data_IF_894707362200
#
_entry.id   IF_894707362200
#
_cell.length_a   1.000
_cell.length_b   1.000
_cell.length_c   1.000
_cell.angle_alpha   90.00
_cell.angle_beta   90.00
_cell.angle_gamma   90.00
#
_symmetry.space_group_name_H-M   'P 1'
#
loop_
_entity.id
_entity.type
_entity.pdbx_description
1 polymer ?
#
# COMPACT_ATOMS: atom_id res chain seq x y z
N UNK A 1 36.41 27.28 -25.15
CA UNK A 1 36.24 25.96 -25.17
C UNK A 1 35.22 25.41 -24.19
N UNK A 2 33.81 26.04 -25.51
CA UNK A 2 32.61 25.57 -24.90
C UNK A 2 31.80 24.92 -25.78
N UNK A 3 31.51 23.60 -25.77
CA UNK A 3 30.50 22.97 -26.96
C UNK A 3 29.90 21.92 -26.79
N UNK A 4 29.78 21.48 -25.52
CA UNK A 4 29.42 19.43 -24.94
C UNK A 4 28.07 19.57 -24.10
N UNK A 5 27.25 20.37 -23.62
CA UNK A 5 26.45 19.78 -22.80
C UNK A 5 24.90 20.75 -23.34
N UNK A 6 25.08 21.49 -24.05
CA UNK A 6 23.40 22.05 -24.61
C UNK A 6 22.41 21.22 -25.58
N UNK A 7 22.56 20.12 -25.79
CA UNK A 7 21.46 19.13 -25.80
C UNK A 7 21.08 18.26 -25.15
N UNK A 8 22.03 17.81 -23.97
CA UNK A 8 21.82 16.98 -22.52
C UNK A 8 20.51 17.78 -21.79
N UNK A 9 20.25 19.29 -21.83
CA UNK A 9 20.10 20.00 -20.32
C UNK A 9 18.35 20.04 -20.92
N UNK A 10 18.06 19.91 -22.11
CA UNK A 10 16.83 19.85 -22.85
C UNK A 10 16.21 19.07 -22.62
N UNK A 11 16.49 17.39 -22.73
CA UNK A 11 15.75 16.36 -22.59
C UNK A 11 15.32 15.85 -21.31
N UNK A 12 16.01 16.40 -20.33
CA UNK A 12 15.41 15.81 -18.94
C UNK A 12 14.47 17.43 -18.17
N UNK A 13 14.86 18.63 -18.84
CA UNK A 13 13.84 19.46 -18.82
C UNK A 13 12.35 19.06 -19.35
N UNK A 14 12.66 18.35 -20.54
CA UNK A 14 11.52 17.87 -21.43
C UNK A 14 10.57 17.14 -20.85
N UNK A 15 11.99 16.02 -20.61
CA UNK A 15 10.75 14.65 -19.77
C UNK A 15 10.03 14.72 -18.06
N UNK A 16 10.73 15.91 -17.53
CA UNK A 16 10.42 16.28 -16.30
C UNK A 16 8.81 17.26 -16.37
N UNK A 17 8.53 17.93 -17.54
CA UNK A 17 7.46 18.33 -17.85
C UNK A 17 6.19 17.18 -18.02
N UNK A 18 6.81 16.28 -18.79
CA UNK A 18 6.10 15.37 -19.83
C UNK A 18 5.56 14.69 -18.41
N UNK A 19 6.49 14.09 -17.56
CA UNK A 19 6.17 13.71 -16.08
C UNK A 19 5.10 14.43 -15.06
N UNK A 20 5.24 15.38 -14.97
CA UNK A 20 4.69 16.67 -14.01
C UNK A 20 2.88 16.76 -15.36
N UNK A 21 3.22 16.61 -16.00
CA UNK A 21 1.90 16.23 -16.84
C UNK A 21 1.02 15.45 -16.90
N UNK A 22 1.69 14.73 -16.92
CA UNK A 22 0.75 12.87 -17.05
C UNK A 22 0.33 12.67 -15.25
N UNK A 23 0.51 13.55 -14.26
CA UNK A 23 0.87 13.25 -13.25
C UNK A 23 -0.38 14.39 -12.82
N UNK A 24 -0.56 15.30 -12.80
CA UNK A 24 -1.41 16.37 -12.78
C UNK A 24 -2.60 16.41 -13.74
N UNK A 25 -2.81 15.87 -14.79
CA UNK A 25 -3.93 15.94 -15.73
C UNK A 25 -3.49 17.16 -16.17
N UNK A 26 -2.79 18.41 -16.13
CA UNK A 26 -3.03 19.30 -17.00
C UNK A 26 -1.43 19.53 -18.74
N UNK A 27 -2.53 20.34 -18.95
CA UNK A 27 -1.59 20.43 -20.27
C UNK A 27 -0.46 21.64 -20.00
N UNK A 28 0.86 21.67 -20.12
CA UNK A 28 1.36 22.58 -20.15
C UNK A 28 2.42 22.59 -21.07
N UNK A 29 2.63 24.30 -21.82
CA UNK A 29 3.13 24.04 -22.48
C UNK A 29 4.90 23.91 -22.44
N UNK A 30 5.41 22.69 -23.11
CA UNK A 30 7.31 22.68 -22.90
C UNK A 30 8.08 23.64 -23.74
N UNK A 31 7.52 24.38 -23.99
CA UNK A 31 8.31 25.51 -24.43
C UNK A 31 8.03 26.94 -23.71
N UNK A 32 7.20 26.61 -22.32
CA UNK A 32 7.14 27.75 -21.64
C UNK A 32 7.70 28.26 -21.07
N UNK A 33 7.88 29.72 -20.62
CA UNK A 33 9.30 30.85 -20.34
C UNK A 33 9.28 30.18 -18.69
N UNK A 34 8.04 30.14 -18.51
CA UNK A 34 7.92 29.58 -16.46
C UNK A 34 7.68 28.40 -16.65
N UNK A 35 8.40 27.71 -15.21
CA UNK A 35 8.20 26.32 -14.36
C UNK A 35 6.81 25.98 -14.16
N UNK A 36 6.36 24.72 -13.96
CA UNK A 36 4.87 24.33 -13.75
C UNK A 36 5.07 25.02 -12.11
N UNK A 37 4.25 25.34 -11.61
CA UNK A 37 4.54 25.63 -10.38
C UNK A 37 4.18 23.99 -9.65
N UNK A 38 5.20 23.38 -8.65
CA UNK A 38 5.02 22.36 -7.63
C UNK A 38 4.00 22.76 -6.55
N UNK A 39 2.67 21.43 -6.15
CA UNK A 39 2.05 22.22 -5.44
C UNK A 39 2.05 22.49 -3.96
N UNK A 40 3.15 21.34 -3.17
CA UNK A 40 3.73 21.25 -1.90
C UNK A 40 4.94 23.29 -1.73
N UNK A 41 5.51 23.57 -2.84
CA UNK A 41 6.61 24.62 -2.99
C UNK A 41 5.37 26.42 -3.58
N UNK A 42 3.91 25.62 -3.58
CA UNK A 42 3.06 26.75 -3.38
C UNK A 42 2.38 27.29 -2.10
N UNK A 43 2.08 25.95 -1.98
CA UNK A 43 1.65 25.72 -0.44
C UNK A 43 2.59 26.77 0.80
N UNK A 44 3.75 25.93 0.11
CA UNK A 44 5.25 26.73 1.04
C UNK A 44 5.29 28.26 1.28
N UNK A 45 5.04 28.74 -0.60
CA UNK A 45 4.89 29.98 -0.67
C UNK A 45 3.86 30.82 0.36
N UNK A 46 2.55 30.67 -0.07
CA UNK A 46 1.30 30.97 0.22
C UNK A 46 1.01 30.75 1.82
N UNK A 47 2.01 29.97 2.37
CA UNK A 47 1.90 30.21 3.93
C UNK A 47 2.98 30.69 5.00
N UNK A 48 4.17 30.91 3.76
CA UNK A 48 5.41 31.79 4.00
C UNK A 48 5.21 33.22 5.12
N UNK A 49 5.59 33.47 6.35
CA UNK A 49 5.25 34.46 7.38
C UNK A 49 4.23 34.84 7.99
N UNK A 50 3.22 33.54 7.93
CA UNK A 50 2.10 33.66 8.41
C UNK A 50 2.15 32.55 9.85
N UNK A 51 1.81 33.30 10.71
CA UNK A 51 1.80 32.60 11.97
C UNK A 51 0.03 31.89 13.08
N UNK A 52 0.35 30.92 13.74
CA UNK A 52 -1.14 30.76 14.91
C UNK A 52 -2.16 30.18 13.64
N UNK A 53 -3.46 31.34 14.28
CA UNK A 53 -4.82 30.89 13.36
C UNK A 53 -4.60 31.31 12.06
N UNK A 54 -3.73 32.69 11.41
CA UNK A 54 -3.80 33.00 10.03
C UNK A 54 -3.50 31.94 9.37
N UNK A 55 -2.13 31.12 9.78
CA UNK A 55 -1.95 30.02 8.97
C UNK A 55 -2.86 28.98 9.18
N UNK A 56 -3.62 28.67 9.67
CA UNK A 56 -4.20 27.39 9.56
C UNK A 56 -5.65 28.02 8.90
N UNK A 57 -6.10 29.21 9.24
CA UNK A 57 -7.36 29.55 8.19
C UNK A 57 -6.78 29.23 7.07
N UNK A 58 -5.94 29.76 6.63
CA UNK A 58 -5.26 29.70 4.85
C UNK A 58 -5.01 28.85 4.52
N UNK A 59 -4.42 27.85 5.34
CA UNK A 59 -4.05 26.34 5.34
C UNK A 59 -5.29 25.99 4.89
N UNK A 60 -6.49 25.47 6.02
CA UNK A 60 -7.84 25.04 5.18
C UNK A 60 -8.50 25.57 4.33
N UNK A 61 -8.14 26.56 4.27
CA UNK A 61 -9.05 27.68 2.69
C UNK A 61 -8.27 26.76 1.62
N UNK A 62 -6.67 26.93 1.21
CA UNK A 62 -6.01 26.45 0.26
C UNK A 62 -6.49 24.54 -0.23
N UNK A 63 -6.44 24.08 1.19
CA UNK A 63 -6.90 23.01 0.87
C UNK A 63 -8.70 22.05 0.69
N UNK A 64 -9.53 23.29 1.18
CA UNK A 64 -10.60 23.02 0.64
C UNK A 64 -11.06 23.89 -1.14
N UNK A 65 -10.11 24.72 -1.43
CA UNK A 65 -10.89 25.47 -2.59
C UNK A 65 -9.54 25.21 -3.88
N UNK A 66 -8.57 25.09 -3.29
CA UNK A 66 -7.93 24.81 -4.58
C UNK A 66 -7.01 23.93 -5.41
N UNK A 67 -7.14 23.90 -6.69
CA UNK A 67 -6.72 23.12 -7.40
C UNK A 67 -5.40 22.25 -7.55
N UNK A 68 -4.26 23.21 -6.55
CA UNK A 68 -3.29 22.60 -6.64
C UNK A 68 -3.10 21.59 -4.94
N UNK A 69 -4.28 21.67 -4.22
CA UNK A 69 -4.58 21.04 -3.00
C UNK A 69 -5.01 19.57 -3.48
N UNK A 70 -5.64 19.48 -4.53
CA UNK A 70 -6.14 18.29 -5.45
C UNK A 70 -5.04 17.58 -5.24
N UNK A 71 -3.73 17.96 -5.78
CA UNK A 71 -2.94 17.66 -6.44
C UNK A 71 -1.54 17.08 -5.35
N UNK A 72 -2.01 17.62 -4.73
CA UNK A 72 -0.72 17.28 -3.28
C UNK A 72 -0.99 15.97 -3.15
N UNK A 73 -2.17 15.76 -2.92
CA UNK A 73 -2.88 13.78 -2.82
C UNK A 73 -2.78 13.13 -3.85
N UNK A 74 -1.71 13.32 -4.93
CA UNK A 74 -1.82 12.50 -6.54
C UNK A 74 -0.87 12.55 -6.61
N UNK A 75 0.83 13.44 -6.08
CA UNK A 75 2.39 13.38 -6.33
C UNK A 75 2.45 13.09 -5.13
N UNK A 76 3.24 12.28 -4.86
CA UNK A 76 4.98 11.98 -4.03
C UNK A 76 5.45 13.30 -3.67
N UNK A 77 5.72 13.04 -2.29
CA UNK A 77 6.74 14.09 -2.17
C UNK A 77 7.97 14.05 -2.68
N UNK A 78 8.62 12.85 -3.06
CA UNK A 78 9.60 12.61 -3.25
C UNK A 78 9.67 12.53 -5.21
N UNK A 79 8.70 12.13 -5.99
CA UNK A 79 8.11 12.76 -6.68
C UNK A 79 8.92 14.31 -6.98
N UNK A 80 8.08 14.86 -6.47
CA UNK A 80 8.14 16.81 -6.04
C UNK A 80 9.35 17.12 -5.86
N UNK A 81 9.98 16.61 -5.17
CA UNK A 81 11.43 16.75 -4.98
C UNK A 81 12.76 16.51 -6.07
N UNK A 82 12.23 15.21 -6.68
CA UNK A 82 13.03 15.27 -8.21
C UNK A 82 12.56 15.97 -8.94
N UNK A 83 11.28 16.84 -9.45
CA UNK A 83 10.87 17.80 -10.28
C UNK A 83 11.84 19.48 -9.73
N UNK A 84 11.69 19.84 -8.28
CA UNK A 84 12.95 20.08 -8.12
C UNK A 84 13.88 20.41 -8.18
N UNK A 85 14.92 19.31 -8.01
CA UNK A 85 15.97 18.60 -8.60
C UNK A 85 16.48 19.17 -10.23
N UNK A 86 15.81 18.44 -10.73
CA UNK A 86 15.77 18.78 -11.88
C UNK A 86 15.48 19.99 -12.79
N UNK A 87 14.83 21.13 -11.92
CA UNK A 87 14.56 22.06 -12.43
C UNK A 87 15.27 23.10 -11.72
N UNK A 88 16.61 22.45 -10.75
CA UNK A 88 17.79 23.15 -10.48
C UNK A 88 18.45 24.32 -11.66
N UNK A 89 18.02 25.71 -10.87
CA UNK A 89 19.16 26.69 -11.42
C UNK A 89 20.25 26.89 -12.09
N UNK A 90 21.24 25.71 -11.43
CA UNK A 90 22.52 25.31 -10.84
C UNK A 90 22.44 24.02 -12.22
N UNK A 91 23.91 24.86 -13.06
CA UNK A 91 23.71 23.29 -14.22
C UNK A 91 24.60 22.20 -13.41
N UNK A 92 25.09 22.92 -12.62
CA UNK A 92 25.72 21.18 -11.47
C UNK A 92 25.04 20.71 -10.88
N UNK A 93 24.07 21.14 -10.34
CA UNK A 93 23.40 20.40 -9.53
C UNK A 93 22.35 19.42 -10.20
N UNK A 94 21.95 20.10 -11.42
CA UNK A 94 21.22 19.14 -12.53
C UNK A 94 21.86 17.96 -12.65
N UNK A 95 20.56 17.02 -12.69
CA UNK A 95 20.77 15.62 -12.96
C UNK A 95 20.69 15.53 -14.69
N UNK A 96 21.74 14.26 -14.95
CA UNK A 96 21.61 13.14 -16.19
C UNK A 96 20.58 12.75 -16.56
N UNK A 97 19.69 12.48 -17.51
CA UNK A 97 18.58 11.58 -17.98
C UNK A 97 18.93 10.35 -17.53
N UNK A 98 19.89 9.79 -17.03
CA UNK A 98 19.52 8.14 -16.31
C UNK A 98 19.84 8.62 -14.95
N UNK A 99 20.13 9.31 -14.49
CA UNK A 99 20.10 9.79 -13.07
C UNK A 99 18.68 10.21 -12.51
N UNK A 100 18.08 11.06 -13.56
CA UNK A 100 16.45 11.09 -13.43
C UNK A 100 15.53 10.13 -13.64
N UNK A 101 15.89 9.01 -14.59
CA UNK A 101 15.31 7.68 -14.63
C UNK A 101 15.33 6.98 -13.62
N UNK A 102 16.75 6.54 -13.25
CA UNK A 102 17.08 6.04 -11.74
C UNK A 102 16.29 6.77 -10.90
N UNK A 103 16.01 7.95 -10.83
CA UNK A 103 15.73 8.41 -9.78
C UNK A 103 13.61 8.20 -9.79
N UNK A 104 13.11 8.27 -10.65
CA UNK A 104 12.00 7.98 -11.15
C UNK A 104 11.97 6.52 -10.94
N UNK A 105 11.87 5.82 -10.92
CA UNK A 105 12.10 4.41 -10.40
C UNK A 105 12.18 4.40 -9.58
N UNK A 106 12.77 4.66 -8.45
CA UNK A 106 13.16 5.06 -7.29
C UNK A 106 11.93 5.53 -6.41
N UNK A 107 11.77 6.85 -6.69
CA UNK A 107 9.87 7.84 -6.24
C UNK A 107 8.75 6.57 -6.38
N UNK A 108 8.88 5.79 -7.62
CA UNK A 108 7.67 4.65 -7.71
C UNK A 108 7.56 4.06 -6.68
N UNK A 109 9.05 3.60 -6.69
CA UNK A 109 8.90 1.99 -5.78
C UNK A 109 8.78 2.56 -4.15
N UNK A 110 9.40 3.66 -3.66
CA UNK A 110 8.63 4.30 -2.47
C UNK A 110 7.67 4.64 -2.40
N UNK A 111 6.82 4.94 -3.44
CA UNK A 111 5.18 5.06 -3.18
C UNK A 111 4.93 3.69 -2.92
N UNK A 112 4.74 2.95 -4.02
CA UNK A 112 4.36 1.34 -4.17
C UNK A 112 4.66 0.61 -2.87
N UNK A 113 5.98 0.62 -2.33
CA UNK A 113 5.82 -0.10 -0.82
C UNK A 113 5.59 0.82 0.19
N UNK A 114 4.96 2.21 0.01
CA UNK A 114 4.42 2.74 1.20
C UNK A 114 5.42 3.45 2.05
N UNK A 115 6.41 3.77 1.29
CA UNK A 115 7.97 4.06 2.42
C UNK A 115 9.05 3.66 1.81
N UNK A 116 10.31 5.27 2.73
CA UNK A 116 11.59 4.27 2.16
C UNK A 116 12.27 3.21 2.65
N UNK A 117 11.84 2.82 3.68
CA UNK A 117 12.65 1.62 4.56
C UNK A 117 11.83 0.57 3.92
N UNK A 118 10.43 0.18 3.21
CA UNK A 118 9.88 -0.79 2.74
C UNK A 118 10.29 -0.85 1.59
N UNK A 119 10.80 0.21 0.45
CA UNK A 119 11.72 -0.01 -0.70
C UNK A 119 12.52 -0.43 -0.36
N UNK A 120 13.47 0.01 0.49
CA UNK A 120 15.13 -0.34 0.71
C UNK A 120 15.09 -1.96 1.05
N UNK A 121 14.06 -2.64 2.30
CA UNK A 121 14.05 -3.90 2.21
C UNK A 121 13.50 -4.36 1.25
N UNK A 122 12.65 -4.06 0.23
CA UNK A 122 12.58 -4.57 -1.74
C UNK A 122 13.98 -4.63 -2.20
N UNK A 123 14.63 -3.59 -2.10
CA UNK A 123 15.37 -3.82 -2.84
C UNK A 123 16.66 -4.44 -2.34
N UNK A 124 16.86 -4.74 -0.77
CA UNK A 124 17.47 -5.69 -0.57
C UNK A 124 17.30 -7.27 -1.06
N UNK A 125 16.04 -7.36 -0.92
CA UNK A 125 15.40 -8.84 -1.43
C UNK A 125 16.07 -8.62 -2.98
N UNK A 126 15.64 -7.91 -3.63
CA UNK A 126 15.97 -8.06 -5.63
C UNK A 126 17.40 -8.54 -5.83
N UNK A 127 18.37 -7.60 -5.42
CA UNK A 127 19.49 -6.70 -5.82
C UNK A 127 20.49 -7.51 -5.76
N UNK A 128 21.04 -8.27 -7.20
CA UNK A 128 22.63 -8.18 -6.88
C UNK A 128 22.86 -6.45 -7.67
N UNK A 129 23.95 -6.06 -7.26
CA UNK A 129 24.49 -4.87 -7.15
C UNK A 129 24.51 -4.09 -8.75
N UNK A 130 23.47 -2.91 -8.49
CA UNK A 130 23.86 -1.96 -9.69
C UNK A 130 22.69 -2.06 -10.76
N UNK A 131 21.13 -2.90 -10.69
CA UNK A 131 20.67 -3.25 -11.76
C UNK A 131 18.87 -2.49 -11.16
N UNK A 132 18.20 -2.03 -11.71
CA UNK A 132 16.96 -1.88 -11.74
C UNK A 132 16.15 -2.62 -10.74
N UNK A 133 15.35 -1.90 -9.39
CA UNK A 133 14.62 -3.44 -8.93
C UNK A 133 14.04 -3.09 -9.64
N UNK A 134 13.48 -5.09 -9.83
CA UNK A 134 12.32 -5.65 -10.01
C UNK A 134 10.74 -5.24 -9.65
N UNK A 135 9.87 -4.54 -10.31
CA UNK A 135 8.70 -4.60 -9.29
C UNK A 135 7.83 -5.60 -9.04
N UNK A 136 8.22 -6.95 -9.43
CA UNK A 136 7.70 -8.58 -9.41
C UNK A 136 8.52 -9.18 -8.57
N UNK A 137 8.57 -9.75 -7.59
CA UNK A 137 9.95 -11.02 -7.35
C UNK A 137 9.14 -12.19 -6.52
N UNK A 138 10.03 -12.65 -6.85
CA UNK A 138 10.00 -14.47 -6.44
C UNK A 138 9.53 -14.32 -4.56
N UNK A 139 8.33 -15.08 -3.95
CA UNK A 139 8.02 -14.96 -2.99
C UNK A 139 8.95 -15.20 -1.83
N UNK A 140 9.59 -16.57 -2.39
CA UNK A 140 10.95 -17.25 -1.74
C UNK A 140 12.01 -16.63 -1.44
N UNK A 141 12.40 -15.59 -2.28
CA UNK A 141 13.78 -14.86 -2.13
C UNK A 141 13.22 -13.79 -0.99
N UNK A 142 12.27 -13.14 -0.85
CA UNK A 142 11.32 -12.33 0.00
C UNK A 142 11.35 -13.08 1.72
N UNK A 143 10.76 -14.12 1.28
CA UNK A 143 10.63 -15.06 2.76
C UNK A 143 11.97 -15.42 3.10
N UNK A 144 12.92 -15.52 2.26
CA UNK A 144 14.56 -15.67 3.30
C UNK A 144 14.95 -14.46 4.04
N UNK A 145 14.96 -13.89 2.87
CA UNK A 145 15.03 -12.04 4.17
C UNK A 145 14.58 -12.11 5.02
N UNK A 146 12.75 -12.09 5.07
CA UNK A 146 11.98 -12.37 6.32
C UNK A 146 12.67 -13.11 7.64
N UNK A 147 12.84 -14.37 7.30
CA UNK A 147 13.40 -15.07 7.73
C UNK A 147 14.15 -14.97 8.98
N UNK A 148 15.38 -14.05 8.25
CA UNK A 148 16.69 -13.94 8.80
C UNK A 148 16.51 -12.79 9.83
N UNK A 149 15.63 -11.49 8.96
CA UNK A 149 15.54 -10.33 9.22
C UNK A 149 14.67 -10.35 10.71
N UNK A 150 13.43 -11.75 11.00
CA UNK A 150 12.62 -11.50 12.57
C UNK A 150 12.85 -12.45 13.16
N UNK A 151 14.03 -13.50 12.97
CA UNK A 151 14.41 -14.34 13.35
C UNK A 151 13.38 -15.80 13.51
N UNK A 152 12.40 -15.85 12.22
CA UNK A 152 11.78 -17.18 12.05
C UNK A 152 12.21 -18.03 11.19
N UNK A 153 12.10 -19.56 11.34
CA UNK A 153 11.84 -20.21 10.25
C UNK A 153 11.32 -20.11 9.09
N UNK A 154 12.50 -20.20 8.16
CA UNK A 154 11.50 -19.89 6.73
C UNK A 154 10.63 -20.68 5.68
N UNK A 155 10.54 -22.13 6.72
CA UNK A 155 9.44 -22.22 6.75
C UNK A 155 8.12 -22.00 7.73
N UNK A 156 7.83 -21.46 8.29
CA UNK A 156 6.89 -20.75 8.84
C UNK A 156 6.68 -19.40 8.19
N UNK A 157 7.83 -19.01 8.01
CA UNK A 157 7.48 -17.65 7.02
C UNK A 157 7.13 -18.21 5.61
N UNK A 158 7.17 -18.83 4.98
CA UNK A 158 6.67 -19.87 3.86
C UNK A 158 4.76 -19.66 3.82
N UNK A 159 4.40 -20.75 4.96
CA UNK A 159 2.99 -20.16 4.90
C UNK A 159 2.36 -19.00 5.08
N UNK A 160 2.69 -17.84 4.99
CA UNK A 160 2.06 -16.36 4.76
C UNK A 160 2.05 -16.29 3.26
N UNK A 161 2.32 -17.24 3.01
CA UNK A 161 2.36 -16.82 1.12
C UNK A 161 0.73 -16.95 0.18
N UNK A 162 0.41 -17.58 1.26
CA UNK A 162 -1.00 -17.91 0.82
C UNK A 162 -2.04 -16.31 1.26
N UNK A 163 -1.47 -15.53 1.76
CA UNK A 163 -2.10 -14.40 1.69
C UNK A 163 -1.03 -12.86 1.14
N UNK A 164 0.34 -13.29 1.26
CA UNK A 164 1.27 -12.64 0.51
C UNK A 164 1.62 -12.51 -0.45
N UNK A 165 1.56 -13.58 -1.09
CA UNK A 165 1.84 -13.68 -2.90
C UNK A 165 0.95 -14.18 -3.41
N UNK A 166 0.91 -14.26 -4.48
CA UNK A 166 0.08 -14.81 -5.77
C UNK A 166 0.87 -15.27 -6.52
N UNK A 167 0.61 -16.75 -6.66
CA UNK A 167 1.60 -17.62 -7.97
C UNK A 167 3.23 -17.70 -7.09
N UNK A 168 3.17 -17.53 -6.00
CA UNK A 168 4.96 -17.79 -5.55
C UNK A 168 5.59 -16.16 -5.92
N UNK A 169 4.61 -15.18 -6.58
CA UNK A 169 5.32 -13.75 -6.44
C UNK A 169 4.66 -12.81 -6.01
N UNK A 170 4.85 -11.77 -5.50
CA UNK A 170 5.07 -10.53 -5.10
C UNK A 170 4.82 -9.83 -5.37
N UNK A 171 4.47 -7.82 -6.38
CA UNK A 171 4.93 -7.00 -6.53
C UNK A 171 5.03 -5.85 -5.59
N UNK A 172 5.17 -5.01 -6.18
CA UNK A 172 6.24 -3.94 -5.05
C UNK A 172 4.85 -3.04 -4.18
N UNK A 173 3.66 -2.92 -5.07
CA UNK A 173 2.66 -2.41 -4.68
C UNK A 173 1.63 -3.28 -3.82
N UNK A 174 1.47 -4.63 -3.97
CA UNK A 174 1.11 -5.83 -2.87
C UNK A 174 1.85 -5.74 -2.14
N UNK A 175 3.45 -5.60 -1.72
CA UNK A 175 3.90 -5.32 -0.65
C UNK A 175 3.61 -4.42 0.28
N UNK A 176 3.57 -3.43 -0.40
CA UNK A 176 3.30 -2.31 0.11
C UNK A 176 1.82 -1.80 0.82
N UNK A 177 0.75 -2.89 0.08
CA UNK A 177 -0.93 -2.97 0.52
C UNK A 177 -0.56 -3.98 2.13
N UNK A 178 0.28 -4.94 1.72
CA UNK A 178 0.29 -5.68 2.79
C UNK A 178 0.87 -4.65 4.32
N UNK A 179 2.23 -3.72 4.39
CA UNK A 179 2.71 -3.15 5.14
C UNK A 179 1.25 -2.15 5.73
N UNK A 180 0.66 -1.64 5.07
CA UNK A 180 -0.42 -0.88 5.01
C UNK A 180 -1.73 -1.62 6.55
N UNK A 181 -1.87 -3.07 5.76
CA UNK A 181 -2.58 -3.72 6.47
C UNK A 181 -2.33 -4.54 7.79
N UNK A 182 -0.90 -5.02 7.45
CA UNK A 182 -0.60 -5.84 8.87
C UNK A 182 0.63 -4.85 9.29
N UNK A 183 1.25 -3.84 9.08
CA UNK A 183 2.35 -3.47 9.53
C UNK A 183 3.31 -4.47 9.17
N UNK A 184 4.66 -3.75 9.71
CA UNK A 184 6.63 -4.27 9.14
C UNK A 184 6.36 -5.61 9.34
N UNK A 185 5.54 -6.49 8.70
CA UNK A 185 6.36 -8.19 8.87
C UNK A 185 7.25 -8.50 8.61
N UNK A 186 7.95 -7.36 7.87
CA UNK A 186 9.24 -7.84 7.69
C UNK A 186 10.49 -7.77 8.61
N UNK A 187 10.36 -6.71 9.62
CA UNK A 187 11.43 -6.58 10.35
C UNK A 187 10.60 -6.98 11.97
N UNK A 188 9.15 -6.86 12.18
CA UNK A 188 8.72 -7.16 13.27
C UNK A 188 8.30 -8.40 13.53
N UNK A 189 8.95 -9.14 14.65
CA UNK A 189 8.36 -10.66 15.03
C UNK A 189 7.49 -10.87 15.23
N UNK A 190 6.61 -10.11 15.80
CA UNK A 190 5.10 -10.70 16.47
C UNK A 190 4.12 -10.32 15.01
N UNK A 191 4.33 -9.61 14.82
CA UNK A 191 3.39 -8.98 13.30
C UNK A 191 3.50 -10.03 12.33
N UNK A 192 5.05 -10.51 12.03
CA UNK A 192 5.28 -11.77 11.13
C UNK A 192 4.26 -13.17 11.95
N UNK A 193 4.68 -13.33 13.02
CA UNK A 193 3.94 -14.56 13.63
C UNK A 193 2.52 -14.38 13.75
N UNK A 194 1.47 -13.00 13.83
CA UNK A 194 0.28 -12.77 13.81
C UNK A 194 -0.17 -13.35 12.39
N UNK A 195 0.61 -12.94 11.57
CA UNK A 195 0.33 -13.12 9.85
C UNK A 195 0.27 -14.42 9.78
N UNK A 196 1.63 -15.41 10.04
CA UNK A 196 1.40 -16.78 9.99
C UNK A 196 0.16 -17.15 10.53
N UNK A 197 0.33 -16.80 12.00
CA UNK A 197 -1.12 -17.52 12.24
C UNK A 197 -2.70 -17.73 11.75
N UNK A 198 -2.38 -16.09 10.93
CA UNK A 198 -3.81 -15.78 10.27
C UNK A 198 -3.39 -16.45 8.63
N UNK A 199 -2.69 -16.92 8.30
CA UNK A 199 -2.48 -17.71 7.05
C UNK A 199 -2.28 -19.08 6.93
N UNK A 200 -2.36 -19.41 7.87
CA UNK A 200 -2.30 -20.80 8.97
C UNK A 200 -4.03 -21.58 9.12
N UNK A 201 -4.64 -20.48 9.19
CA UNK A 201 -5.75 -20.88 9.82
C UNK A 201 -6.81 -21.34 8.78
N UNK A 202 -7.57 -22.02 9.82
CA UNK A 202 -8.91 -22.92 9.04
C UNK A 202 -9.60 -21.78 8.50
N UNK A 203 -9.92 -20.58 8.61
CA UNK A 203 -11.00 -19.69 8.73
C UNK A 203 -10.21 -18.57 7.13
N UNK A 204 -9.31 -18.91 6.73
CA UNK A 204 -9.14 -18.15 5.66
C UNK A 204 -9.30 -18.35 4.87
N UNK A 205 -9.78 -17.66 3.09
CA UNK A 205 -10.00 -18.49 2.31
C UNK A 205 -9.47 -17.09 1.36
N UNK A 206 -8.94 -17.35 0.20
CA UNK A 206 -8.79 -16.71 -0.78
C UNK A 206 -9.95 -16.56 -1.71
N UNK A 207 -10.77 -16.15 -1.87
CA UNK A 207 -12.20 -16.23 -2.38
C UNK A 207 -13.02 -14.89 -2.53
N UNK A 208 -13.92 -15.06 -3.63
CA UNK A 208 -14.97 -13.78 -4.06
C UNK A 208 -15.85 -13.88 -2.38
N UNK A 209 -16.68 -12.86 -2.88
CA UNK A 209 -18.19 -12.87 -1.57
C UNK A 209 -19.01 -13.60 -2.59
N UNK A 210 -19.08 -14.13 -3.23
CA UNK A 210 -20.24 -14.72 -4.44
C UNK A 210 -19.63 -16.74 -3.80
N UNK A 211 -18.16 -16.57 -4.11
CA UNK A 211 -17.73 -17.84 -3.49
C UNK A 211 -18.24 -18.23 -2.27
N UNK A 212 -17.97 -16.98 -1.44
CA UNK A 212 -17.86 -17.34 0.37
C UNK A 212 -19.61 -17.73 0.50
N UNK A 213 -20.33 -17.04 -0.24
CA UNK A 213 -22.09 -16.95 0.16
C UNK A 213 -22.27 -18.67 -0.18
N UNK A 214 -21.86 -19.42 -1.03
CA UNK A 214 -21.87 -20.86 -2.14
C UNK A 214 -20.96 -21.78 -0.64
N UNK A 215 -20.19 -21.49 -0.17
CA UNK A 215 -19.30 -22.01 1.07
C UNK A 215 -20.17 -22.58 1.94
N UNK A 216 -20.77 -20.76 2.42
CA UNK A 216 -21.52 -20.75 3.64
C UNK A 216 -23.14 -21.19 3.66
N UNK A 217 -23.42 -21.61 2.46
CA UNK A 217 -25.12 -22.17 1.89
C UNK A 217 -25.08 -23.41 2.70
N UNK A 218 -26.07 -23.14 3.57
CA UNK A 218 -26.63 -24.92 4.01
C UNK A 218 -25.92 -25.41 5.44
N UNK A 219 -24.94 -24.03 5.31
CA UNK A 219 -24.02 -24.21 6.96
C UNK A 219 -24.59 -23.76 8.24
N UNK A 220 -24.64 -24.38 9.65
CA UNK A 220 -25.10 -23.84 10.42
C UNK A 220 -24.61 -22.42 11.08
N UNK A 221 -25.99 -21.98 11.46
CA UNK A 221 -25.60 -20.52 11.93
C UNK A 221 -24.32 -20.61 12.88
N UNK A 222 -23.99 -18.87 12.71
CA UNK A 222 -22.44 -19.14 13.46
C UNK A 222 -21.53 -19.37 12.68
N UNK A 223 -21.58 -20.27 11.60
CA UNK A 223 -20.53 -20.88 10.93
C UNK A 223 -19.82 -20.05 10.01
N UNK A 224 -18.57 -19.36 9.93
CA UNK A 224 -17.94 -18.29 9.36
C UNK A 224 -16.11 -18.37 8.55
N UNK A 225 -16.15 -17.30 7.75
CA UNK A 225 -14.72 -17.55 6.94
C UNK A 225 -14.54 -16.09 6.42
N UNK A 226 -13.34 -15.81 6.56
CA UNK A 226 -12.40 -14.72 6.06
C UNK A 226 -11.83 -14.60 5.26
N UNK A 227 -12.26 -13.64 3.87
CA UNK A 227 -11.57 -13.24 2.88
C UNK A 227 -11.14 -11.88 2.53
N UNK A 228 -9.92 -12.33 1.59
CA UNK A 228 -9.81 -10.53 1.12
C UNK A 228 -11.06 -10.02 0.56
N UNK A 229 -11.12 -8.26 1.09
CA UNK A 229 -12.07 -7.56 -0.06
C UNK A 229 -11.21 -6.43 -0.70
N UNK A 230 -11.68 -6.81 -2.16
CA UNK A 230 -11.40 -6.50 -3.48
C UNK A 230 -11.70 -4.75 -3.92
N UNK A 231 -12.83 -4.36 -3.12
CA UNK A 231 -13.39 -3.18 -3.34
C UNK A 231 -13.15 -1.47 -2.69
N UNK A 232 -12.02 -2.20 -1.45
CA UNK A 232 -12.11 -0.68 -0.91
C UNK A 232 -10.66 -1.02 -0.23
N UNK A 233 -9.63 -0.37 0.02
CA UNK A 233 -8.59 -0.43 0.61
C UNK A 233 -8.64 -0.37 2.20
N UNK A 234 -9.33 0.28 2.90
CA UNK A 234 -9.60 0.99 3.59
C UNK A 234 -10.39 -0.37 4.50
N UNK A 235 -11.35 -1.46 4.16
CA UNK A 235 -11.07 -2.71 4.47
C UNK A 235 -10.71 -3.83 3.66
N UNK A 236 -9.52 -4.28 4.26
CA UNK A 236 -8.68 -5.40 3.90
C UNK A 236 -9.42 -6.81 3.75
N UNK A 237 -10.18 -7.15 4.67
CA UNK A 237 -10.66 -8.23 4.79
C UNK A 237 -11.99 -8.17 5.28
N UNK A 238 -12.82 -8.88 4.82
CA UNK A 238 -14.17 -9.42 5.68
C UNK A 238 -14.73 -10.65 6.19
N UNK A 239 -15.61 -10.67 6.96
CA UNK A 239 -15.82 -11.74 7.74
C UNK A 239 -17.28 -12.21 6.79
N UNK A 240 -17.09 -13.21 6.34
CA UNK A 240 -18.90 -13.81 6.17
C UNK A 240 -18.85 -14.97 6.81
N UNK A 241 -20.42 -14.85 7.51
CA UNK A 241 -20.60 -15.64 8.37
C UNK A 241 -22.23 -16.21 8.27
N UNK A 242 -22.65 -17.21 8.50
CA UNK A 242 -24.24 -17.69 8.74
C UNK A 242 -25.01 -17.07 10.10
N UNK A 243 -26.55 -16.19 9.55
CA UNK A 243 -27.06 -15.80 10.99
C UNK A 243 -28.35 -15.84 10.16
N UNK A 244 -29.09 -16.78 10.90
CA UNK A 244 -30.63 -17.21 10.40
C UNK A 244 -30.92 -16.96 9.02
N UNK A 245 -30.22 -18.16 8.62
CA UNK A 245 -30.12 -18.63 7.36
C UNK A 245 -29.94 -18.27 6.23
N UNK A 246 -29.26 -17.07 6.66
CA UNK A 246 -28.48 -16.25 5.25
C UNK A 246 -27.08 -16.19 5.98
N UNK A 247 -26.04 -15.46 4.59
CA UNK A 247 -24.80 -14.94 4.85
C UNK A 247 -25.16 -13.91 5.13
N UNK A 248 -24.59 -13.18 6.15
CA UNK A 248 -24.03 -12.12 6.38
C UNK A 248 -22.32 -11.41 5.91
N UNK A 249 -22.52 -10.14 5.70
CA UNK A 249 -21.03 -10.05 5.60
C UNK A 249 -20.34 -8.86 6.61
N UNK A 250 -19.57 -8.63 6.85
CA UNK A 250 -19.17 -7.60 8.34
C UNK A 250 -17.56 -7.13 7.46
N UNK A 251 -17.55 -6.01 6.86
CA UNK A 251 -16.13 -5.77 6.79
C UNK A 251 -15.01 -5.07 7.46
N UNK A 252 -13.66 -5.75 7.71
CA UNK A 252 -12.53 -5.01 8.82
C UNK A 252 -11.86 -3.75 8.54
N UNK A 253 -12.16 -3.38 9.17
CA UNK A 253 -11.22 -2.25 8.88
C UNK A 253 -10.26 -1.44 9.55
N UNK A 254 -8.88 -1.43 8.94
CA UNK A 254 -7.77 -1.06 9.78
C UNK A 254 -7.20 -0.06 9.73
N UNK A 255 -7.47 0.60 11.10
CA UNK A 255 -7.18 2.12 11.15
C UNK A 255 -6.19 2.20 12.68
N UNK A 256 -5.40 2.75 12.95
CA UNK A 256 -5.07 3.35 14.42
C UNK A 256 -4.01 2.46 14.73
N UNK A 257 -3.09 1.37 13.75
CA UNK A 257 -2.43 0.33 14.48
C UNK A 257 -3.30 -0.94 14.70
N UNK A 258 -4.51 -0.99 14.75
CA UNK A 258 -5.68 -1.79 15.14
C UNK A 258 -6.87 -2.63 13.63
N UNK A 259 -7.13 -3.44 13.92
CA UNK A 259 -7.98 -3.95 13.13
C UNK A 259 -9.86 -3.90 13.99
N UNK A 260 -10.54 -3.77 13.52
CA UNK A 260 -11.97 -2.76 13.52
C UNK A 260 -12.94 -3.78 12.63
N UNK A 261 -13.94 -4.36 13.37
CA UNK A 261 -15.35 -4.13 12.82
C UNK A 261 -16.16 -4.50 13.45
N UNK A 262 -17.61 -4.13 13.37
CA UNK A 262 -18.85 -3.61 13.87
C UNK A 262 -19.82 -4.72 13.90
N UNK A 263 -20.19 -5.20 15.07
CA UNK A 263 -20.98 -6.54 15.14
C UNK A 263 -22.14 -6.57 15.94
N UNK A 264 -23.40 -6.49 15.42
CA UNK A 264 -24.56 -6.31 16.58
C UNK A 264 -24.63 -5.26 17.72
N UNK A 265 -24.15 -3.93 16.51
CA UNK A 265 -24.12 -2.96 17.43
C UNK A 265 -23.06 -2.74 17.82
N UNK A 266 -22.00 -3.14 18.56
CA UNK A 266 -20.93 -2.99 18.96
C UNK A 266 -19.74 -2.96 18.36
N UNK A 267 -18.61 -2.33 18.39
CA UNK A 267 -17.42 -1.91 18.14
C UNK A 267 -16.28 -2.86 18.71
N UNK A 268 -15.82 -4.07 18.12
CA UNK A 268 -14.87 -4.92 18.20
C UNK A 268 -13.57 -4.47 17.88
N UNK A 269 -12.31 -4.36 18.63
CA UNK A 269 -11.51 -3.80 18.17
C UNK A 269 -9.83 -4.94 18.76
N UNK A 270 -9.34 -4.91 17.71
CA UNK A 270 -7.79 -6.12 17.87
C UNK A 270 -6.51 -5.33 17.47
N UNK A 271 -5.46 -5.55 17.81
CA UNK A 271 -3.98 -5.74 17.04
C UNK A 271 -4.11 -6.60 15.60
N UNK A 272 -4.74 -7.68 16.20
CA UNK A 272 -4.44 -8.60 15.00
C UNK A 272 -5.97 -9.54 14.58
N UNK A 273 -5.58 -9.88 13.66
CA UNK A 273 -6.98 -10.72 12.98
C UNK A 273 -7.18 -12.22 13.81
N UNK A 274 -6.08 -12.93 14.37
CA UNK A 274 -6.52 -13.96 15.67
C UNK A 274 -7.37 -13.78 16.50
N UNK A 275 -6.84 -12.27 17.33
CA UNK A 275 -6.86 -11.91 18.13
C UNK A 275 -8.47 -11.26 18.09
N UNK A 276 -8.98 -10.55 17.26
CA UNK A 276 -10.11 -9.87 16.62
C UNK A 276 -11.17 -11.55 16.81
N UNK A 277 -10.78 -12.40 15.52
CA UNK A 277 -11.34 -13.82 15.99
C UNK A 277 -11.74 -14.28 17.50
N UNK A 278 -10.43 -14.51 18.19
CA UNK A 278 -11.13 -14.71 19.47
C UNK A 278 -11.81 -14.05 20.18
N UNK A 279 -11.98 -13.09 20.38
CA UNK A 279 -13.02 -11.91 21.10
C UNK A 279 -14.26 -12.15 20.14
N UNK A 280 -14.14 -12.41 18.89
CA UNK A 280 -15.57 -12.85 18.74
C UNK A 280 -16.36 -13.79 18.68
N UNK A 281 -15.47 -14.67 18.63
CA UNK A 281 -15.76 -16.47 19.16
C UNK A 281 -16.16 -16.31 21.15
N UNK A 282 -15.41 -15.76 21.90
CA UNK A 282 -15.77 -15.53 23.21
C UNK A 282 -16.98 -15.21 23.75
N UNK A 283 -17.56 -13.71 22.57
CA UNK A 283 -18.81 -13.20 22.78
C UNK A 283 -19.98 -13.99 21.99
N UNK A 284 -19.95 -15.31 21.61
CA UNK A 284 -20.40 -15.76 20.49
C UNK A 284 -21.40 -15.64 19.35
N UNK A 285 -20.16 -14.89 18.97
CA UNK A 285 -21.01 -13.73 17.87
C UNK A 285 -20.53 -14.70 16.53
N UNK A 286 -19.46 -15.57 16.25
CA UNK A 286 -18.70 -16.47 15.45
C UNK A 286 -18.84 -18.03 16.38
N UNK A 287 -18.74 -18.97 15.35
CA UNK A 287 -18.46 -20.25 16.53
C UNK A 287 -17.70 -21.17 15.58
N UNK A 288 -17.98 -21.64 14.67
CA UNK A 288 -16.60 -22.51 14.04
C UNK A 288 -16.13 -22.59 12.62
N UNK A 289 -15.37 -22.45 12.08
CA UNK A 289 -14.63 -21.51 10.83
C UNK A 289 -15.31 -23.13 10.01
N UNK A 290 -15.82 -22.46 8.44
CA UNK A 290 -16.51 -23.12 7.54
C UNK A 290 -15.11 -24.35 7.00
N UNK A 291 -15.63 -25.29 6.45
CA UNK A 291 -14.58 -26.54 5.86
C UNK A 291 -14.50 -25.83 4.22
N UNK A 292 -13.09 -25.82 4.19
CA UNK A 292 -12.50 -25.51 3.02
C UNK A 292 -13.20 -26.58 1.63
N UNK A 293 -14.00 -28.02 1.98
CA UNK A 293 -14.35 -29.00 1.43
C UNK A 293 -15.95 -28.18 1.07
N UNK A 294 -16.32 -28.05 -0.13
CA UNK A 294 -17.58 -27.88 -0.59
C UNK A 294 -18.56 -28.89 -0.56
N UNK A 295 -19.23 -28.67 0.36
CA UNK A 295 -20.25 -30.10 0.05
C UNK A 295 -20.95 -29.89 -1.38
N UNK A 296 -20.76 -31.12 -1.91
CA UNK A 296 -20.86 -31.93 -3.17
C UNK A 296 -22.90 -32.32 -3.07
N UNK A 297 -23.57 -32.07 -1.64
CA UNK A 297 -24.95 -31.98 -1.92
C UNK A 297 -25.84 -31.55 -2.72
N UNK A 298 -25.66 -31.33 -3.93
CA UNK A 298 -26.60 -30.79 -4.99
C UNK A 298 -26.54 -31.78 -6.52
N UNK A 299 -26.66 -32.99 -5.96
CA UNK A 299 -26.67 -33.89 -6.83
C UNK A 299 -28.83 -34.12 -6.74
#
# INVERSE_FOLDING_TARGET
MNGHNIGKEGDVFGMAFIVYQLFNETQCDINAINLPILPRFYMKQELCGLHGEEKKIKREQIVKEDVYAKLICNISHQLENLLLDTWSACNLDRLTANEFLNRINDCSLVTECGGFWDADFWVHCTRENGCLPEKVMNFENMASNIATCVEIPLSSVNQSSQIISKNNEITSDAFGYFISNFGKFYIDNNIMSDLIQFASSDYYFDISKEEAQTYLNNKVDLTFLIRPSKTNPKFPFTISKRVKSKTVHTRIERKDNAFYCTMSGKEYKAKSIPSLVDMLRGDGLIKEPCSKELNDDNY
#
